data_IF_267003367753
#
_entry.id   IF_267003367753
#
_cell.length_a   1.000
_cell.length_b   1.000
_cell.length_c   1.000
_cell.angle_alpha   90.00
_cell.angle_beta   90.00
_cell.angle_gamma   90.00
#
_symmetry.space_group_name_H-M   'P 1'
#
loop_
_entity.id
_entity.type
_entity.pdbx_description
1 polymer ?
#
# COMPACT_ATOMS: atom_id res chain seq x y z
N UNK A 1 30.83 -9.08 -8.39
CA UNK A 1 29.61 -8.34 -7.12
C UNK A 1 29.34 -7.29 -7.76
N UNK A 2 29.20 -6.47 -8.39
CA UNK A 2 28.64 -5.45 -8.76
C UNK A 2 26.76 -5.50 -9.35
N UNK A 3 26.79 -7.24 -10.00
CA UNK A 3 25.60 -7.56 -10.53
C UNK A 3 24.20 -7.99 -9.43
N UNK A 4 24.61 -7.98 -8.46
CA UNK A 4 23.82 -8.74 -7.43
C UNK A 4 23.19 -7.54 -6.85
N UNK A 5 23.57 -6.81 -6.55
CA UNK A 5 22.67 -5.20 -6.03
C UNK A 5 21.84 -4.66 -7.06
N UNK A 6 21.85 -4.52 -8.23
CA UNK A 6 20.78 -4.42 -9.36
C UNK A 6 19.55 -5.15 -9.28
N UNK A 7 19.93 -6.27 -8.91
CA UNK A 7 18.52 -7.48 -8.85
C UNK A 7 17.88 -7.37 -7.73
N UNK A 8 18.55 -6.33 -6.76
CA UNK A 8 17.82 -6.10 -5.45
C UNK A 8 16.84 -5.01 -5.79
N UNK A 9 16.90 -4.01 -6.57
CA UNK A 9 16.42 -3.25 -7.05
C UNK A 9 15.21 -3.38 -8.49
N UNK A 10 15.40 -4.63 -8.85
CA UNK A 10 14.41 -5.37 -9.60
C UNK A 10 12.83 -5.73 -8.45
N UNK A 11 13.25 -6.43 -7.06
CA UNK A 11 12.60 -6.53 -6.27
C UNK A 11 11.67 -5.51 -5.64
N UNK A 12 10.64 -5.33 -6.65
CA UNK A 12 9.85 -3.94 -5.89
C UNK A 12 8.61 -5.11 -5.25
N UNK A 13 8.19 -4.86 -4.64
CA UNK A 13 6.73 -4.65 -4.14
C UNK A 13 5.80 -4.46 -5.08
N UNK A 14 4.91 -5.55 -6.02
CA UNK A 14 3.96 -5.22 -6.84
C UNK A 14 2.53 -5.24 -6.48
N UNK A 15 2.86 -4.00 -5.89
CA UNK A 15 0.99 -3.55 -6.13
C UNK A 15 0.20 -3.21 -7.63
N UNK A 16 -0.26 -3.64 -7.98
CA UNK A 16 -1.39 -3.13 -8.90
C UNK A 16 -1.89 -2.06 -8.96
N UNK A 17 -0.68 -1.78 -10.09
CA UNK A 17 -1.38 -0.65 -11.10
C UNK A 17 -1.96 1.07 -10.69
N UNK A 18 -1.20 1.09 -9.46
CA UNK A 18 -1.54 2.55 -8.45
C UNK A 18 -1.73 3.68 -9.92
N UNK A 19 -1.17 3.44 -10.59
CA UNK A 19 -0.93 4.94 -11.40
C UNK A 19 -2.04 4.84 -12.66
N UNK A 20 -3.26 4.09 -12.57
CA UNK A 20 -4.42 4.13 -13.23
C UNK A 20 -5.03 4.89 -12.33
N UNK A 21 -6.14 5.57 -13.39
CA UNK A 21 -7.30 6.31 -12.66
C UNK A 21 -7.99 5.47 -11.74
N UNK A 22 -8.54 4.11 -12.73
CA UNK A 22 -9.23 3.27 -11.82
C UNK A 22 -8.67 2.26 -11.26
N UNK A 23 -7.58 2.04 -10.42
CA UNK A 23 -6.96 0.89 -9.85
C UNK A 23 -7.46 -0.59 -9.21
N UNK A 24 -6.83 -1.15 -9.70
CA UNK A 24 -7.91 -2.64 -9.29
C UNK A 24 -8.23 -2.89 -7.83
N UNK A 25 -9.47 -3.18 -8.37
CA UNK A 25 -10.37 -3.78 -6.77
C UNK A 25 -9.78 -4.80 -6.19
N UNK A 26 -10.45 -5.91 -6.32
CA UNK A 26 -10.17 -7.13 -5.06
C UNK A 26 -8.86 -7.70 -6.19
N UNK A 27 -8.18 -8.35 -5.76
CA UNK A 27 -7.12 -9.78 -6.92
C UNK A 27 -7.04 -10.87 -6.34
N UNK A 28 -7.65 -11.86 -7.13
CA UNK A 28 -7.19 -13.01 -6.94
C UNK A 28 -6.19 -13.73 -7.59
N UNK A 29 -5.63 -14.85 -6.54
CA UNK A 29 -4.39 -15.16 -7.18
C UNK A 29 -4.12 -16.89 -6.64
N UNK A 30 -4.26 -17.64 -7.97
CA UNK A 30 -4.06 -19.37 -7.85
C UNK A 30 -2.36 -19.59 -8.37
N UNK A 31 -1.36 -19.63 -7.14
CA UNK A 31 -0.54 -20.76 -7.30
C UNK A 31 -0.79 -22.41 -7.97
N UNK A 32 -0.36 -22.36 -9.26
CA UNK A 32 -0.56 -23.52 -9.95
C UNK A 32 0.39 -24.79 -9.73
N UNK A 33 1.61 -24.13 -9.66
CA UNK A 33 3.06 -24.79 -9.43
C UNK A 33 3.56 -24.04 -8.21
N UNK A 34 3.98 -23.99 -7.41
CA UNK A 34 5.28 -23.30 -6.81
C UNK A 34 6.49 -24.54 -6.26
N UNK A 35 7.65 -23.61 -5.72
CA UNK A 35 8.92 -24.16 -5.43
C UNK A 35 8.48 -24.87 -3.87
N UNK A 36 9.51 -25.93 -3.40
CA UNK A 36 9.21 -26.59 -2.44
C UNK A 36 9.28 -25.79 -1.18
N UNK A 37 10.42 -24.50 -1.25
CA UNK A 37 10.74 -23.96 -0.21
C UNK A 37 10.98 -22.29 -1.02
N UNK A 38 10.49 -21.18 -0.44
CA UNK A 38 10.32 -20.14 -0.54
C UNK A 38 8.94 -19.93 -1.42
N UNK A 39 9.21 -18.43 -2.34
CA UNK A 39 8.56 -18.36 -3.45
C UNK A 39 7.03 -17.88 -2.82
N UNK A 40 6.74 -17.18 -1.21
CA UNK A 40 6.08 -16.73 -0.43
C UNK A 40 5.79 -15.28 -1.24
N UNK A 41 3.96 -15.39 -0.62
CA UNK A 41 3.80 -13.69 -0.37
C UNK A 41 3.90 -12.91 0.85
N UNK A 42 4.37 -11.48 0.75
CA UNK A 42 4.06 -10.57 2.29
C UNK A 42 2.65 -9.24 1.14
N UNK A 43 1.91 -9.37 2.43
CA UNK A 43 0.82 -8.33 2.46
C UNK A 43 0.89 -7.52 3.39
N UNK A 44 1.01 -5.77 3.24
CA UNK A 44 1.13 -5.07 4.12
C UNK A 44 -0.58 -4.24 4.27
N UNK A 45 -0.77 -4.23 5.53
CA UNK A 45 -1.77 -3.64 5.71
C UNK A 45 -2.05 -1.95 5.67
N UNK A 46 -2.72 -1.22 4.87
CA UNK A 46 -3.09 0.10 4.96
C UNK A 46 -3.25 1.06 5.75
N UNK A 47 -4.32 -0.12 6.32
CA UNK A 47 -5.50 0.51 7.46
C UNK A 47 -4.50 0.48 8.61
N UNK A 48 -4.14 -0.93 8.78
CA UNK A 48 -2.77 -0.82 10.04
C UNK A 48 -1.98 0.24 9.94
N UNK A 49 -1.21 0.10 9.00
CA UNK A 49 -0.71 1.43 9.37
C UNK A 49 -0.69 2.75 9.24
N UNK A 50 -2.23 3.55 8.78
CA UNK A 50 -2.85 4.64 9.03
C UNK A 50 -2.95 4.46 10.52
N UNK A 51 -3.34 3.25 11.10
CA UNK A 51 -3.79 3.44 12.21
C UNK A 51 -2.44 3.14 13.30
N UNK A 52 -1.27 3.53 13.25
CA UNK A 52 -0.41 3.63 13.95
C UNK A 52 0.63 4.85 13.79
N UNK A 53 -0.14 5.55 12.97
CA UNK A 53 0.53 6.95 12.99
C UNK A 53 -0.24 7.98 13.69
N UNK A 54 0.84 9.05 13.93
CA UNK A 54 0.32 9.89 15.44
C UNK A 54 -0.85 10.55 14.58
N UNK A 55 -1.93 10.98 15.80
CA UNK A 55 -3.09 11.72 15.25
C UNK A 55 -2.61 13.03 13.96
N UNK A 56 -2.12 13.78 14.81
CA UNK A 56 -1.86 14.76 14.10
C UNK A 56 -0.77 14.48 12.37
N UNK A 57 -0.36 13.44 12.27
CA UNK A 57 0.27 12.85 11.03
C UNK A 57 -1.06 12.19 9.96
N UNK A 58 -1.73 11.90 11.18
CA UNK A 58 -2.70 10.90 10.32
C UNK A 58 -3.76 12.30 9.66
N UNK A 59 -3.86 13.36 10.55
CA UNK A 59 -4.69 14.36 9.65
C UNK A 59 -4.13 15.42 8.45
N UNK A 60 -2.54 15.38 8.95
CA UNK A 60 -1.76 15.54 7.97
C UNK A 60 -1.84 15.39 6.75
N UNK A 61 -1.29 13.57 6.41
CA UNK A 61 -1.83 12.74 5.24
C UNK A 61 -2.98 13.13 4.74
N UNK A 62 -3.91 13.10 5.47
CA UNK A 62 -5.25 13.26 4.52
C UNK A 62 -5.63 14.54 3.94
N UNK A 63 -4.79 15.62 4.16
CA UNK A 63 -4.99 16.60 3.55
C UNK A 63 -4.43 16.26 1.86
N UNK A 64 -3.31 15.54 2.20
CA UNK A 64 -2.38 15.31 0.64
C UNK A 64 -2.66 14.61 0.01
N UNK A 65 -1.76 14.54 -1.50
CA UNK A 65 -2.10 13.37 -2.63
C UNK A 65 -0.81 13.21 -3.07
N UNK A 66 -0.60 12.31 -4.10
CA UNK A 66 0.69 11.80 -3.81
C UNK A 66 0.31 11.08 -5.97
N UNK A 67 1.67 11.54 -6.36
CA UNK A 67 2.13 11.34 -7.73
C UNK A 67 2.24 9.77 -8.12
N UNK A 68 1.16 8.71 -8.42
CA UNK A 68 1.89 7.43 -9.23
C UNK A 68 2.02 7.12 -10.61
N UNK A 69 2.78 6.85 -10.91
CA UNK A 69 3.38 6.80 -12.68
C UNK A 69 4.18 5.33 -12.54
N UNK A 70 3.52 5.10 -14.42
CA UNK A 70 3.99 3.55 -14.59
C UNK A 70 4.99 3.96 -15.15
N UNK A 71 5.69 5.07 -15.39
CA UNK A 71 7.11 4.78 -16.16
C UNK A 71 8.07 4.19 -16.39
N UNK A 72 8.43 4.53 -14.64
CA UNK A 72 9.63 3.12 -14.44
C UNK A 72 9.41 1.74 -14.76
N UNK A 73 8.24 1.50 -14.64
CA UNK A 73 8.02 0.23 -15.49
C UNK A 73 8.21 -0.11 -16.41
N UNK A 74 7.34 0.75 -17.06
CA UNK A 74 7.59 1.03 -18.81
C UNK A 74 8.90 0.71 -19.15
N UNK A 75 10.02 1.40 -18.30
CA UNK A 75 11.56 1.83 -18.85
C UNK A 75 11.86 0.21 -18.89
N UNK A 76 12.12 -0.02 -17.54
CA UNK A 76 12.19 -1.61 -16.95
C UNK A 76 11.44 -2.79 -17.37
N UNK A 77 10.66 -2.47 -18.55
CA UNK A 77 9.95 -3.74 -19.37
C UNK A 77 10.99 -3.63 -20.49
N UNK A 78 11.41 -2.10 -20.99
CA UNK A 78 12.21 -1.99 -22.50
C UNK A 78 13.51 -2.32 -21.97
N UNK A 79 13.68 -2.04 -21.20
CA UNK A 79 15.18 -2.36 -21.04
C UNK A 79 15.44 -3.91 -20.75
N UNK A 80 15.04 -4.67 -20.42
CA UNK A 80 14.69 -6.18 -20.19
C UNK A 80 14.43 -6.81 -22.25
N UNK A 81 13.89 -5.92 -22.70
CA UNK A 81 13.29 -6.37 -23.76
C UNK A 81 12.08 -7.14 -24.00
N UNK A 82 11.18 -6.40 -22.81
CA UNK A 82 9.96 -6.99 -22.83
C UNK A 82 9.01 -6.37 -23.35
N UNK A 83 7.74 -6.76 -23.96
CA UNK A 83 6.66 -5.68 -24.22
C UNK A 83 5.64 -4.85 -23.51
N UNK A 84 6.44 -3.36 -23.64
CA UNK A 84 5.34 -2.72 -22.66
C UNK A 84 3.73 -2.60 -23.31
N UNK A 85 2.67 -3.44 -22.80
CA UNK A 85 1.34 -3.74 -22.77
C UNK A 85 0.21 -2.79 -22.69
N UNK A 86 0.90 -1.48 -22.14
CA UNK A 86 -0.22 -0.42 -22.11
C UNK A 86 0.80 0.92 -22.15
N UNK A 87 0.49 1.81 -22.76
CA UNK A 87 1.07 3.30 -22.33
C UNK A 87 0.94 3.21 -21.25
N UNK A 88 2.87 3.99 -20.79
CA UNK A 88 2.40 4.58 -19.21
C UNK A 88 1.88 5.62 -18.98
N UNK A 89 1.31 5.68 -18.07
CA UNK A 89 0.03 6.94 -17.39
C UNK A 89 1.09 7.53 -16.38
N UNK A 90 0.38 8.65 -15.85
CA UNK A 90 0.59 9.19 -14.21
C UNK A 90 -0.68 9.66 -13.98
N UNK A 91 -0.98 9.64 -12.38
CA UNK A 91 -2.24 10.29 -11.74
C UNK A 91 -2.04 10.47 -10.47
N UNK A 92 -2.63 11.42 -10.24
CA UNK A 92 -2.59 11.98 -8.76
C UNK A 92 -3.82 11.45 -8.17
N UNK A 93 -3.45 10.28 -7.07
CA UNK A 93 -4.28 9.98 -5.82
C UNK A 93 -4.17 10.28 -4.24
N UNK A 94 -5.01 10.39 -3.59
CA UNK A 94 -4.80 10.80 -2.14
C UNK A 94 -4.10 9.99 -1.57
N UNK A 95 -3.09 10.45 -0.40
CA UNK A 95 -2.18 9.62 0.04
C UNK A 95 -3.11 8.64 1.41
N UNK A 96 -3.95 9.58 1.62
CA UNK A 96 -4.86 8.59 2.88
C UNK A 96 -6.00 8.81 2.03
N UNK A 97 -6.89 7.05 1.69
CA UNK A 97 -8.00 7.15 0.95
C UNK A 97 -8.92 6.42 1.35
N UNK A 98 -10.48 6.50 1.37
CA UNK A 98 -11.83 5.92 1.84
C UNK A 98 -11.82 4.68 1.44
N UNK A 99 -12.21 3.56 2.22
CA UNK A 99 -12.53 2.35 1.35
C UNK A 99 -14.33 3.18 1.56
N UNK A 100 -14.63 2.64 0.26
CA UNK A 100 -16.32 3.41 -0.36
C UNK A 100 -16.76 2.41 0.60
N UNK A 101 -16.97 0.66 0.91
CA UNK A 101 -17.55 -0.07 1.28
C UNK A 101 -17.74 -0.10 2.68
N UNK A 102 -16.42 -0.07 3.58
CA UNK A 102 -16.26 0.12 5.23
C UNK A 102 -16.17 1.51 5.67
N UNK A 103 -16.29 2.66 4.75
CA UNK A 103 -16.01 4.38 5.30
C UNK A 103 -14.37 4.29 6.18
N UNK A 104 -13.84 3.27 5.74
CA UNK A 104 -12.21 3.29 6.62
C UNK A 104 -11.10 4.16 6.22
N UNK A 105 -10.31 4.66 6.79
CA UNK A 105 -8.98 5.23 5.92
C UNK A 105 -7.86 4.51 5.95
N UNK A 106 -7.10 4.74 5.32
CA UNK A 106 -6.04 3.72 4.22
C UNK A 106 -4.93 4.47 3.77
N UNK A 107 -3.71 4.05 4.06
CA UNK A 107 -2.81 4.89 3.23
C UNK A 107 -2.66 4.15 2.39
N UNK A 108 -2.40 5.37 0.96
CA UNK A 108 -2.61 4.55 -0.50
C UNK A 108 -0.85 5.22 -1.22
N UNK A 109 -0.15 4.63 -0.47
CA UNK A 109 1.66 4.53 -0.81
C UNK A 109 1.62 3.18 -1.66
N UNK A 110 2.49 3.23 -2.39
CA UNK A 110 3.33 2.53 -3.24
C UNK A 110 4.89 3.09 -3.61
N UNK A 111 5.67 1.89 -3.12
CA UNK A 111 7.36 2.11 -3.40
C UNK A 111 7.50 2.12 -4.74
N UNK A 112 6.65 1.45 -5.67
CA UNK A 112 6.72 0.96 -6.87
C UNK A 112 6.46 1.92 -8.30
N UNK A 113 5.29 2.78 -7.85
CA UNK A 113 4.75 3.71 -8.09
C UNK A 113 4.71 5.10 -7.69
N UNK A 114 4.72 5.02 -6.35
CA UNK A 114 4.76 6.27 -6.14
C UNK A 114 5.58 7.41 -6.42
N UNK A 115 5.54 8.51 -6.59
CA UNK A 115 7.10 9.43 -7.37
C UNK A 115 7.28 10.73 -6.12
N UNK A 116 6.19 11.36 -6.20
CA UNK A 116 6.13 12.60 -5.07
C UNK A 116 4.72 12.81 -4.71
N UNK A 117 4.43 13.68 -3.59
CA UNK A 117 3.66 14.30 -2.92
C UNK A 117 3.32 15.71 -3.85
N UNK A 118 1.99 15.91 -4.13
CA UNK A 118 1.86 17.04 -4.55
C UNK A 118 1.39 18.05 -3.69
N UNK A 119 2.24 19.13 -4.04
CA UNK A 119 1.84 20.80 -3.65
C UNK A 119 2.78 20.92 -2.11
N UNK A 120 3.68 20.29 -1.31
CA UNK A 120 4.77 19.91 -0.72
C UNK A 120 6.18 20.12 -1.50
N UNK A 121 7.50 20.77 -0.97
CA UNK A 121 8.83 20.77 -1.04
C UNK A 121 9.19 19.35 -1.95
N UNK A 122 10.00 19.15 -2.62
CA UNK A 122 10.29 17.95 -2.98
C UNK A 122 10.65 17.22 -1.43
N UNK A 123 11.97 17.50 -0.74
CA UNK A 123 12.62 17.39 0.21
C UNK A 123 11.78 16.61 1.46
N UNK A 124 10.47 17.54 1.93
CA UNK A 124 9.70 17.14 2.25
C UNK A 124 8.56 16.14 1.69
N UNK A 125 8.14 16.00 0.52
CA UNK A 125 7.69 14.58 0.02
C UNK A 125 8.51 13.35 0.10
N UNK A 126 10.04 13.38 -0.27
CA UNK A 126 10.48 12.76 -0.25
C UNK A 126 11.14 11.36 1.47
N UNK A 127 11.21 12.65 2.39
CA UNK A 127 11.10 12.69 3.95
C UNK A 127 9.99 11.12 4.13
N UNK A 128 8.71 12.05 4.02
CA UNK A 128 7.09 11.20 4.26
C UNK A 128 7.22 9.97 3.49
N UNK A 129 7.44 10.02 2.42
CA UNK A 129 7.40 8.89 1.15
C UNK A 129 8.68 7.62 2.03
N UNK A 130 9.60 8.23 1.72
CA UNK A 130 10.90 6.69 2.59
C UNK A 130 10.11 6.64 4.02
N UNK A 131 9.28 7.53 4.90
CA UNK A 131 9.33 6.52 6.42
C UNK A 131 8.00 5.90 5.84
N UNK A 132 7.02 6.21 5.01
CA UNK A 132 5.49 5.35 4.60
C UNK A 132 6.35 4.08 4.17
N UNK A 133 6.86 4.41 3.09
CA UNK A 133 7.78 2.93 2.57
C UNK A 133 8.47 2.05 3.50
N UNK A 134 8.67 2.67 4.27
CA UNK A 134 9.95 1.91 5.23
C UNK A 134 8.99 1.15 6.20
N UNK A 135 7.68 1.82 6.34
CA UNK A 135 6.46 1.12 7.50
C UNK A 135 6.11 -0.24 6.39
N UNK A 136 5.78 0.44 5.17
CA UNK A 136 4.81 -0.82 4.37
C UNK A 136 5.99 -2.14 4.59
N UNK A 137 7.37 -1.80 4.57
CA UNK A 137 8.45 -3.05 4.10
C UNK A 137 9.01 -3.47 5.08
N UNK A 138 9.49 -3.13 6.40
CA UNK A 138 10.39 -3.31 7.80
C UNK A 138 9.24 -3.75 9.03
N UNK A 139 7.83 -3.08 8.97
CA UNK A 139 7.38 -3.15 9.77
C UNK A 139 6.40 -4.90 9.70
N UNK A 140 6.71 -5.76 10.63
CA UNK A 140 5.73 -6.70 10.73
C UNK A 140 4.49 -6.70 11.34
N UNK A 141 3.69 -5.95 12.39
CA UNK A 141 2.56 -5.86 12.76
C UNK A 141 1.50 -5.60 11.71
N UNK A 142 1.94 -4.97 10.41
CA UNK A 142 1.34 -4.68 9.44
C UNK A 142 1.27 -5.74 8.63
N UNK A 143 1.89 -6.93 8.40
CA UNK A 143 1.87 -7.54 7.52
C UNK A 143 1.66 -9.01 8.12
N UNK A 144 1.32 -9.51 6.69
CA UNK A 144 1.19 -11.11 6.78
C UNK A 144 2.10 -11.54 5.52
N UNK A 145 2.31 -12.76 5.93
CA UNK A 145 3.64 -13.44 4.94
C UNK A 145 2.54 -14.98 4.91
N UNK A 146 2.16 -15.24 3.20
CA UNK A 146 1.65 -16.87 3.00
C UNK A 146 2.42 -17.56 2.42
N UNK A 147 2.92 -18.26 2.95
CA UNK A 147 3.51 -19.60 2.51
C UNK A 147 3.02 -20.36 0.94
N UNK A 148 3.03 -20.32 -0.15
CA UNK A 148 1.91 -21.28 -0.89
C UNK A 148 1.79 -22.59 -0.75
N UNK A 149 0.98 -23.44 -1.12
CA UNK A 149 1.37 -24.98 -1.32
C UNK A 149 0.26 -24.75 -2.99
N UNK A 150 0.44 -25.87 -3.62
CA UNK A 150 -0.32 -26.28 -5.07
C UNK A 150 -1.82 -26.07 -4.66
N UNK A 151 -2.01 -24.87 -5.85
CA UNK A 151 -3.84 -25.07 -5.85
C UNK A 151 -4.16 -24.07 -4.67
N UNK A 152 -3.72 -23.55 -4.36
CA UNK A 152 -4.03 -22.82 -3.01
C UNK A 152 -4.42 -21.27 -3.66
N UNK A 153 -5.62 -20.98 -3.41
CA UNK A 153 -5.80 -19.37 -4.03
C UNK A 153 -5.89 -18.31 -2.81
N UNK A 154 -5.39 -17.02 -2.69
CA UNK A 154 -5.10 -16.42 -2.10
C UNK A 154 -6.32 -14.70 -2.90
N UNK A 155 -6.97 -14.35 -1.76
CA UNK A 155 -7.91 -12.81 -1.99
C UNK A 155 -7.63 -11.90 -1.20
N UNK A 156 -7.51 -11.00 -1.81
CA UNK A 156 -7.30 -9.65 -1.08
C UNK A 156 -7.58 -8.42 -1.78
N UNK A 157 -7.79 -7.22 -0.98
CA UNK A 157 -8.24 -6.17 -1.45
C UNK A 157 -7.10 -5.21 -1.33
N UNK A 158 -7.10 -4.83 -2.94
CA UNK A 158 -5.57 -3.58 -3.50
C UNK A 158 -5.98 -2.80 -2.80
N UNK A 159 -7.12 -2.16 -2.70
CA UNK A 159 -7.51 -0.68 -1.97
C UNK A 159 -6.46 -0.46 -0.87
N UNK A 160 -6.25 -1.64 0.17
CA UNK A 160 -5.33 -1.31 1.01
C UNK A 160 -4.89 -1.97 1.61
N UNK A 161 -4.19 -2.67 0.72
CA UNK A 161 -3.06 -3.36 0.40
C UNK A 161 -1.70 -3.17 -0.28
N UNK A 162 -0.87 -3.16 0.25
CA UNK A 162 0.34 -3.47 -0.46
C UNK A 162 1.12 -4.95 -0.20
N UNK A 163 2.11 -5.52 -1.69
CA UNK A 163 2.33 -6.60 -1.46
C UNK A 163 3.57 -7.16 -2.20
N UNK A 164 4.44 -7.86 -1.80
CA UNK A 164 5.79 -8.25 -2.46
C UNK A 164 5.68 -9.55 -2.36
N UNK A 165 6.13 -10.44 -3.99
CA UNK A 165 6.93 -11.68 -3.72
C UNK A 165 7.77 -12.17 -3.22
N UNK A 166 8.41 -13.35 -2.87
CA UNK A 166 9.29 -13.10 -2.11
C UNK A 166 10.41 -13.83 -3.41
N UNK A 167 11.16 -13.39 -3.97
CA UNK A 167 12.08 -14.11 -4.94
C UNK A 167 13.17 -15.11 -4.07
N UNK A 168 12.92 -15.92 -3.25
CA UNK A 168 13.94 -16.88 -2.98
C UNK A 168 14.50 -18.47 -3.02
N UNK A 169 13.39 -18.69 -4.21
CA UNK A 169 13.47 -19.88 -4.74
C UNK A 169 13.79 -20.05 -5.87
N UNK A 170 15.28 -19.52 -6.23
CA UNK A 170 15.84 -20.03 -7.67
C UNK A 170 16.40 -21.72 -7.30
N UNK A 171 16.92 -22.51 -8.36
CA UNK A 171 16.17 -22.37 -9.82
C UNK A 171 15.05 -22.64 -9.94
N UNK A 172 14.04 -22.83 -8.52
CA UNK A 172 13.15 -23.35 -8.98
C UNK A 172 11.42 -22.66 -9.85
N UNK A 173 10.61 -23.21 -10.35
CA UNK A 173 9.78 -22.68 -10.84
C UNK A 173 8.61 -21.84 -10.12
N UNK A 174 7.79 -21.04 -9.99
CA UNK A 174 6.91 -20.53 -9.83
C UNK A 174 5.48 -20.27 -10.59
N UNK A 175 4.73 -20.52 -10.79
CA UNK A 175 3.50 -20.90 -11.73
C UNK A 175 2.00 -20.26 -11.17
N UNK A 176 1.46 -19.18 -11.32
CA UNK A 176 0.04 -18.53 -10.77
C UNK A 176 -0.63 -17.82 -11.77
N UNK A 177 -1.81 -17.96 -11.57
CA UNK A 177 -3.07 -17.04 -12.37
C UNK A 177 -3.70 -15.90 -11.59
N UNK A 178 -3.60 -14.64 -11.83
CA UNK A 178 -3.87 -13.91 -11.58
C UNK A 178 -5.11 -13.18 -12.02
N UNK A 179 -6.46 -12.67 -11.57
CA UNK A 179 -7.84 -11.66 -12.07
C UNK A 179 -7.73 -11.13 -10.97
N UNK A 180 -7.53 -9.93 -11.76
CA UNK A 180 -7.76 -8.50 -11.23
C UNK A 180 -8.79 -7.80 -11.46
N UNK A 181 -10.01 -7.61 -11.14
CA UNK A 181 -11.24 -6.67 -11.73
C UNK A 181 -10.78 -5.47 -11.84
N UNK A 182 -10.95 -4.31 -12.17
CA UNK A 182 -11.24 -2.39 -12.26
C UNK A 182 -11.83 -2.54 -10.47
N UNK A 183 -11.42 -1.55 -9.98
CA UNK A 183 -11.57 -0.78 -8.82
C UNK A 183 -12.17 0.65 -9.39
N UNK A 184 -13.37 0.93 -8.09
CA UNK A 184 -13.20 2.90 -7.58
C UNK A 184 -11.90 3.54 -8.04
N UNK A 185 -12.50 4.63 -8.46
CA UNK A 185 -11.14 5.81 -8.75
C UNK A 185 -11.16 6.06 -6.64
N UNK A 186 -9.84 6.13 -6.11
CA UNK A 186 -9.28 6.46 -4.95
C UNK A 186 -10.28 7.49 -4.47
N UNK A 187 -10.65 7.66 -3.43
CA UNK A 187 -11.49 8.61 -2.53
C UNK A 187 -11.05 9.51 -1.47
N UNK A 188 -10.00 10.63 -1.16
CA UNK A 188 -10.01 11.31 -0.49
C UNK A 188 -10.85 11.39 0.54
N UNK A 189 -10.74 11.63 1.81
CA UNK A 189 -10.91 11.63 3.10
C UNK A 189 -11.92 13.13 2.95
N UNK A 190 -12.03 14.02 2.14
CA UNK A 190 -12.69 15.32 2.18
C UNK A 190 -13.83 15.07 1.34
N UNK A 191 -13.33 14.55 0.17
CA UNK A 191 -14.67 13.79 -0.97
C UNK A 191 -15.83 12.56 -0.70
N UNK A 192 -14.83 11.93 0.05
CA UNK A 192 -15.78 10.62 0.69
C UNK A 192 -16.73 11.12 1.48
N UNK A 193 -16.56 12.07 3.08
CA UNK A 193 -17.49 13.13 3.74
C UNK A 193 -18.58 13.77 2.95
N UNK A 194 -18.01 14.28 2.69
CA UNK A 194 -18.68 15.65 1.46
C UNK A 194 -19.95 14.64 0.64
N UNK A 195 -19.38 13.48 0.09
CA UNK A 195 -20.51 12.64 -1.52
C UNK A 195 -21.48 11.89 -0.25
N UNK A 196 -20.78 11.21 0.70
CA UNK A 196 -21.60 10.18 1.97
C UNK A 196 -22.21 10.87 2.77
N UNK A 197 -22.02 12.38 3.35
CA UNK A 197 -22.23 12.53 4.82
C UNK A 197 -22.33 12.17 6.16
N UNK A 198 -20.81 10.92 5.72
CA UNK A 198 -20.64 10.23 7.09
C UNK A 198 -19.21 10.54 6.97
N UNK A 199 -18.56 10.55 8.47
CA UNK A 199 -17.17 10.75 8.58
C UNK A 199 -16.48 9.56 8.52
N UNK A 200 -15.48 9.93 7.89
CA UNK A 200 -14.38 8.24 7.95
C UNK A 200 -13.97 7.83 9.11
N UNK A 201 -13.46 6.49 9.03
CA UNK A 201 -13.31 6.57 10.21
C UNK A 201 -11.55 5.64 10.41
N UNK A 202 -10.78 5.67 11.62
CA UNK A 202 -9.79 4.33 11.55
C UNK A 202 -10.74 3.07 12.01
N UNK A 203 -9.97 2.26 10.93
CA UNK A 203 -10.19 0.52 11.16
C UNK A 203 -10.14 0.18 13.03
N UNK A 204 -9.10 0.60 13.62
CA UNK A 204 -8.31 0.41 14.38
C UNK A 204 -9.46 0.79 16.24
N UNK A 205 -10.24 2.26 15.63
CA UNK A 205 -10.63 2.92 16.66
C UNK A 205 -12.11 2.28 16.51
N UNK A 206 -12.59 1.77 15.47
CA UNK A 206 -14.13 1.12 15.55
C UNK A 206 -14.06 -0.35 15.70
N UNK A 207 -12.70 -1.02 15.48
CA UNK A 207 -12.53 -2.44 16.56
C UNK A 207 -12.57 -2.25 17.80
N UNK A 208 -11.94 -1.14 18.53
CA UNK A 208 -12.18 -1.33 19.56
C UNK A 208 -13.28 -1.10 20.45
N UNK A 209 -13.68 0.37 19.72
CA UNK A 209 -15.17 0.51 19.83
C UNK A 209 -16.09 -0.98 19.83
N UNK A 210 -16.07 -1.36 19.03
CA UNK A 210 -17.19 -2.66 18.95
C UNK A 210 -16.49 -3.49 20.49
N UNK A 211 -15.48 -3.84 21.01
CA UNK A 211 -14.82 -4.23 21.88
C UNK A 211 -15.33 -3.81 23.06
N UNK A 212 -15.84 -2.58 22.93
CA UNK A 212 -16.14 -1.90 24.86
C UNK A 212 -14.69 -1.64 25.10
N UNK A 213 -13.67 -1.43 24.20
CA UNK A 213 -12.22 -0.45 24.40
C UNK A 213 -12.65 1.14 24.64
N UNK A 214 -12.30 1.76 25.49
CA UNK A 214 -12.47 3.10 25.21
C UNK A 214 -10.67 3.88 25.16
N UNK A 215 -10.64 4.21 24.02
CA UNK A 215 -9.61 5.10 23.96
C UNK A 215 -10.04 6.40 24.18
N UNK A 216 -9.04 6.57 25.31
CA UNK A 216 -9.10 8.50 25.31
C UNK A 216 -8.22 9.33 24.02
N UNK A 217 -9.32 9.79 23.59
CA UNK A 217 -8.68 10.95 22.34
C UNK A 217 -8.05 11.52 23.93
N UNK A 218 -6.61 11.87 23.65
CA UNK A 218 -6.30 12.89 23.81
C UNK A 218 -6.61 14.34 23.28
N UNK A 219 -7.40 15.06 23.82
CA UNK A 219 -8.23 16.06 23.31
C UNK A 219 -6.66 17.17 23.98
N UNK A 220 -7.33 18.17 23.18
CA UNK A 220 -6.40 19.67 23.08
C UNK A 220 -5.86 20.45 24.07
N UNK A 221 -6.51 19.41 25.77
CA UNK A 221 -6.54 20.06 27.12
C UNK A 221 -5.33 18.97 27.73
N UNK A 222 -4.64 17.85 27.27
CA UNK A 222 -4.03 17.58 28.36
C UNK A 222 -2.41 18.05 27.91
N UNK A 223 -1.94 18.91 28.74
CA UNK A 223 -0.93 19.42 28.46
C UNK A 223 0.39 18.55 29.68
N UNK A 224 0.53 17.11 29.15
CA UNK A 224 1.21 16.42 29.78
C UNK A 224 2.02 15.95 28.61
N UNK A 225 3.07 16.96 28.19
CA UNK A 225 4.34 16.43 27.43
C UNK A 225 4.99 15.41 28.18
N UNK A 226 4.33 14.26 27.61
CA UNK A 226 5.20 12.95 27.52
C UNK A 226 6.20 13.20 25.99
N UNK A 227 7.42 13.64 26.69
CA UNK A 227 8.78 12.87 25.68
C UNK A 227 8.55 12.17 25.37
N UNK A 228 9.10 11.58 24.20
CA UNK A 228 9.61 10.33 23.33
C UNK A 228 10.46 10.04 24.46
N UNK A 229 10.53 9.20 25.60
CA UNK A 229 11.36 8.01 25.76
C UNK A 229 12.07 7.47 24.70
N UNK A 230 13.16 7.38 24.10
CA UNK A 230 13.81 6.77 23.20
C UNK A 230 13.78 5.25 23.55
#
# INVERSE_FOLDING_TARGET
MKHIHDAWQLCTTTPLVTYELQPPGATSLKVITGPEYGGDTLWSSGYALYSSLSPGFQTYLEGLSALHSGVAQAEGARAAGLPVRRKEIETIHPVVRVHPATGWKSVFVNPGFTRSIVGIPKAESDAILTFLFRQISENPDHQVRFKWTPNTVAIWDNRVVTHSATFDFWPATRHALRTTPHGEKPISVADYEKQTGKRARDRQLVIWEQQGIQVEQSGSDATKKRGYND
#
